data_IF_596728434798
#
_entry.id   IF_596728434798
#
_cell.length_a   1.000
_cell.length_b   1.000
_cell.length_c   1.000
_cell.angle_alpha   90.00
_cell.angle_beta   90.00
_cell.angle_gamma   90.00
#
_symmetry.space_group_name_H-M   'P 1'
#
loop_
_entity.id
_entity.type
_entity.pdbx_description
1 polymer ?
#
# COMPACT_ATOMS: atom_id res chain seq x y z
N UNK A 1 -39.02 -43.73 68.70
CA UNK A 1 -39.59 -43.96 67.10
C UNK A 1 -39.91 -42.47 66.08
N UNK A 2 -39.20 -42.84 65.14
CA UNK A 2 -38.88 -41.52 64.02
C UNK A 2 -37.59 -41.03 64.27
N UNK A 3 -36.97 -41.50 63.30
CA UNK A 3 -35.58 -40.22 62.59
C UNK A 3 -35.99 -39.69 62.13
N UNK A 4 -35.60 -38.36 61.76
CA UNK A 4 -35.59 -37.50 60.65
C UNK A 4 -34.52 -36.91 59.98
N UNK A 5 -33.76 -37.49 58.89
CA UNK A 5 -32.73 -37.28 58.02
C UNK A 5 -32.93 -36.08 56.98
N UNK A 6 -32.04 -34.71 57.60
CA UNK A 6 -31.90 -33.83 57.21
C UNK A 6 -31.44 -34.06 55.81
N UNK A 7 -31.49 -34.03 54.84
CA UNK A 7 -31.26 -34.50 53.48
C UNK A 7 -31.00 -33.31 52.46
N UNK A 8 -29.64 -32.35 53.05
CA UNK A 8 -28.40 -31.46 52.48
C UNK A 8 -28.88 -31.61 50.57
N UNK A 9 -29.63 -31.16 50.28
CA UNK A 9 -29.85 -30.65 48.25
C UNK A 9 -28.46 -30.05 47.82
N UNK A 10 -27.02 -30.67 47.13
CA UNK A 10 -25.78 -30.37 47.27
C UNK A 10 -26.63 -29.89 45.70
N UNK A 11 -26.69 -28.43 45.43
CA UNK A 11 -26.60 -28.33 44.09
C UNK A 11 -25.40 -28.02 43.56
N UNK A 12 -25.22 -28.89 42.71
CA UNK A 12 -24.15 -28.87 41.27
C UNK A 12 -24.24 -27.40 40.84
N UNK A 13 -23.70 -26.91 40.95
CA UNK A 13 -23.55 -25.44 39.98
C UNK A 13 -22.47 -25.93 38.67
N UNK A 14 -22.92 -26.36 37.96
CA UNK A 14 -22.53 -26.66 36.12
C UNK A 14 -21.63 -25.46 35.72
N UNK A 15 -19.98 -25.60 35.89
CA UNK A 15 -19.29 -24.69 35.41
C UNK A 15 -19.00 -24.94 34.17
N UNK A 16 -20.13 -24.42 33.13
CA UNK A 16 -19.85 -24.17 31.55
C UNK A 16 -18.66 -23.21 31.48
N UNK A 17 -17.54 -24.00 31.41
CA UNK A 17 -15.63 -23.49 30.80
C UNK A 17 -16.27 -22.58 29.22
N UNK A 18 -16.89 -21.61 29.29
CA UNK A 18 -16.73 -20.54 28.28
C UNK A 18 -15.45 -20.28 27.73
N UNK A 19 -15.39 -21.42 26.67
CA UNK A 19 -14.25 -21.50 25.57
C UNK A 19 -14.10 -20.23 24.90
N UNK A 20 -13.55 -19.38 25.65
CA UNK A 20 -13.24 -18.26 25.13
C UNK A 20 -12.23 -18.77 23.58
N UNK A 21 -12.57 -17.81 22.51
CA UNK A 21 -11.50 -18.26 21.10
C UNK A 21 -10.28 -17.52 21.38
N UNK A 22 -9.20 -18.87 21.83
CA UNK A 22 -8.20 -18.15 21.04
C UNK A 22 -7.49 -17.03 20.00
N UNK A 23 -6.98 -16.14 20.89
CA UNK A 23 -7.18 -15.17 19.34
C UNK A 23 -5.74 -15.45 18.94
N UNK A 24 -6.11 -16.11 18.10
CA UNK A 24 -4.82 -16.22 16.75
C UNK A 24 -4.10 -14.83 16.48
N UNK A 25 -3.11 -14.74 16.86
CA UNK A 25 -1.54 -13.44 16.54
C UNK A 25 -2.04 -13.86 15.11
N UNK A 26 -2.46 -12.33 14.05
CA UNK A 26 -2.86 -12.33 12.86
C UNK A 26 -1.97 -12.21 11.95
N UNK A 27 -1.10 -13.72 11.49
CA UNK A 27 -0.24 -13.62 10.02
C UNK A 27 -1.08 -12.18 8.99
N UNK A 28 0.16 -12.06 8.63
CA UNK A 28 -0.43 -11.33 7.25
C UNK A 28 0.42 -12.40 6.11
N UNK A 29 -0.65 -13.29 5.92
CA UNK A 29 -0.46 -13.06 4.51
C UNK A 29 -1.03 -12.77 3.02
N UNK A 30 0.17 -12.15 2.03
CA UNK A 30 -0.10 -11.59 0.66
C UNK A 30 0.69 -10.06 1.05
N UNK A 31 1.42 -9.50 0.29
CA UNK A 31 1.94 -8.17 0.60
C UNK A 31 1.33 -7.60 0.93
N UNK A 32 1.25 -6.47 2.12
CA UNK A 32 0.14 -6.01 2.65
C UNK A 32 1.02 -4.18 2.55
N UNK A 33 0.38 -3.33 1.78
CA UNK A 33 0.15 -1.95 1.63
C UNK A 33 0.27 -1.37 3.24
N UNK A 34 1.08 -0.60 3.51
CA UNK A 34 1.20 0.25 4.31
C UNK A 34 1.39 1.53 4.01
N UNK A 35 0.29 2.53 5.30
CA UNK A 35 0.28 3.52 5.08
C UNK A 35 1.13 4.35 6.42
N UNK A 36 2.21 5.21 6.17
CA UNK A 36 2.70 5.89 7.50
C UNK A 36 1.57 6.87 8.24
N UNK A 37 1.12 7.16 9.41
CA UNK A 37 0.46 7.60 9.72
C UNK A 37 0.91 8.68 10.95
N UNK A 38 0.72 10.09 10.90
CA UNK A 38 1.37 11.24 11.46
C UNK A 38 -0.14 11.54 12.64
N UNK A 39 1.14 11.96 13.74
CA UNK A 39 1.97 11.25 14.00
C UNK A 39 1.89 9.79 14.68
N UNK A 40 2.56 8.90 14.50
CA UNK A 40 4.49 9.25 14.72
C UNK A 40 5.15 9.63 13.33
N UNK A 41 4.59 9.60 12.20
CA UNK A 41 5.44 9.43 11.07
C UNK A 41 5.43 11.17 10.80
N UNK A 42 7.32 11.09 11.00
CA UNK A 42 7.77 12.39 10.85
C UNK A 42 9.78 12.02 10.68
N UNK A 43 10.23 13.11 10.06
CA UNK A 43 11.80 13.35 9.56
C UNK A 43 12.13 14.28 11.06
N UNK A 44 12.92 13.66 12.10
CA UNK A 44 13.42 14.19 12.69
C UNK A 44 15.66 14.17 13.10
N UNK A 45 15.59 15.73 12.67
CA UNK A 45 17.32 15.86 12.39
C UNK A 45 17.59 16.68 13.61
N UNK A 46 18.59 16.19 14.37
CA UNK A 46 18.70 17.04 15.84
C UNK A 46 20.03 16.01 16.59
N UNK A 47 19.81 16.60 17.51
CA UNK A 47 20.84 15.73 18.87
C UNK A 47 19.91 15.19 19.51
N UNK A 48 20.25 13.97 20.08
CA UNK A 48 19.75 12.73 20.98
C UNK A 48 20.48 12.39 22.07
N UNK A 49 20.10 12.00 22.92
CA UNK A 49 21.13 11.76 24.36
C UNK A 49 21.64 10.95 23.70
N UNK A 50 23.85 11.35 24.72
CA UNK A 50 23.74 11.95 25.94
C UNK A 50 23.73 13.81 25.56
N UNK A 51 23.37 14.20 24.43
CA UNK A 51 24.42 15.54 24.04
C UNK A 51 22.88 16.94 24.09
N UNK A 52 22.21 16.42 24.67
CA UNK A 52 20.82 17.69 25.21
C UNK A 52 21.01 18.27 24.32
N UNK A 53 20.58 18.67 22.88
CA UNK A 53 20.19 19.86 22.22
C UNK A 53 18.82 19.92 21.54
N UNK A 54 17.74 21.28 21.32
CA UNK A 54 17.00 20.74 20.81
C UNK A 54 16.89 20.15 19.47
N UNK A 55 15.74 19.27 18.98
CA UNK A 55 15.11 18.49 18.15
C UNK A 55 15.37 20.05 17.06
N UNK A 56 16.17 20.44 15.90
CA UNK A 56 16.63 21.03 15.42
C UNK A 56 15.31 21.14 14.15
N UNK A 57 14.63 20.15 13.58
CA UNK A 57 13.98 20.21 12.54
C UNK A 57 13.04 18.56 12.74
N UNK A 58 11.56 18.91 12.90
CA UNK A 58 10.29 17.84 12.81
C UNK A 58 9.28 17.90 11.47
N UNK A 59 9.79 17.27 10.62
CA UNK A 59 8.40 17.75 9.36
C UNK A 59 7.71 16.26 9.17
N UNK A 60 6.38 16.57 9.18
CA UNK A 60 6.05 15.23 8.76
C UNK A 60 6.57 14.17 7.63
N UNK A 61 6.28 13.24 7.81
CA UNK A 61 6.73 11.88 7.07
C UNK A 61 5.25 11.24 6.25
N UNK A 62 4.88 11.47 5.45
CA UNK A 62 3.92 10.73 4.62
C UNK A 62 4.49 9.82 3.46
N UNK A 63 3.68 8.56 3.25
CA UNK A 63 3.88 8.13 2.20
C UNK A 63 3.61 6.44 3.05
N UNK A 64 4.13 5.46 1.82
CA UNK A 64 3.80 4.23 2.16
C UNK A 64 4.76 3.08 1.51
N UNK A 65 4.60 1.65 2.25
CA UNK A 65 6.22 0.85 1.59
C UNK A 65 4.98 -0.30 1.54
N UNK A 66 5.13 -1.67 1.06
CA UNK A 66 4.59 -3.49 0.97
C UNK A 66 5.29 -4.01 2.10
N UNK A 67 4.78 -4.25 3.06
CA UNK A 67 5.74 -5.58 4.21
C UNK A 67 5.10 -6.79 4.00
N UNK A 68 6.32 -7.60 3.48
CA UNK A 68 5.97 -8.42 2.72
C UNK A 68 6.73 -9.88 3.75
N UNK A 69 5.92 -10.39 4.08
CA UNK A 69 6.32 -11.55 4.71
C UNK A 69 7.50 -12.62 4.01
N UNK A 70 8.40 -12.84 4.51
CA UNK A 70 9.49 -13.58 3.93
C UNK A 70 10.07 -14.78 4.52
N UNK A 71 10.22 -15.18 6.07
CA UNK A 71 10.33 -16.48 6.21
C UNK A 71 10.37 -16.49 7.90
N UNK A 72 10.25 -17.24 9.10
CA UNK A 72 10.18 -17.48 10.17
C UNK A 72 11.83 -18.15 11.18
N UNK A 73 11.74 -17.92 11.82
CA UNK A 73 13.17 -18.60 12.75
C UNK A 73 12.18 -19.38 14.32
N UNK A 74 12.68 -19.72 14.77
CA UNK A 74 12.01 -19.99 16.47
C UNK A 74 11.54 -19.07 17.25
N UNK A 75 12.15 -17.79 17.59
CA UNK A 75 11.14 -16.42 17.81
C UNK A 75 11.28 -15.58 17.22
N UNK A 76 11.61 -15.06 15.93
CA UNK A 76 11.27 -14.22 14.69
C UNK A 76 10.46 -14.26 13.82
N UNK A 77 9.36 -13.68 13.07
CA UNK A 77 8.92 -13.58 12.08
C UNK A 77 9.42 -12.53 11.14
N UNK A 78 10.21 -12.91 10.00
CA UNK A 78 10.90 -11.51 8.98
C UNK A 78 10.10 -11.34 7.72
N UNK A 79 10.05 -10.08 7.52
CA UNK A 79 9.64 -9.34 6.20
C UNK A 79 10.41 -8.69 5.23
N UNK A 80 10.06 -8.66 4.25
CA UNK A 80 10.52 -7.71 3.37
C UNK A 80 9.96 -6.74 3.55
N UNK A 81 10.46 -5.49 3.37
CA UNK A 81 10.50 -4.10 3.54
C UNK A 81 10.41 -3.70 2.13
N UNK A 82 9.59 -3.18 1.09
CA UNK A 82 9.62 -3.22 -0.17
C UNK A 82 8.52 -1.97 -0.91
N UNK A 83 9.53 -0.96 -1.69
CA UNK A 83 8.85 -0.38 -2.72
C UNK A 83 8.20 1.15 -1.27
N UNK A 84 9.75 1.18 -0.76
CA UNK A 84 9.22 2.82 0.26
C UNK A 84 9.57 3.81 -0.65
N UNK A 85 8.48 4.69 -0.68
CA UNK A 85 8.26 5.87 -0.99
C UNK A 85 7.77 6.72 0.24
N UNK A 86 8.45 7.71 0.52
CA UNK A 86 8.31 8.68 1.70
C UNK A 86 8.34 10.24 0.87
N UNK A 87 8.09 11.02 1.49
CA UNK A 87 7.92 12.66 1.01
C UNK A 87 8.01 13.12 2.67
N UNK A 88 8.81 13.93 2.77
CA UNK A 88 8.99 15.23 4.09
C UNK A 88 8.36 16.33 3.39
N UNK A 89 7.19 16.44 4.20
CA UNK A 89 6.20 17.59 3.76
C UNK A 89 6.60 18.89 4.68
N UNK A 90 7.66 19.51 3.74
CA UNK A 90 8.32 21.02 4.08
C UNK A 90 8.14 21.69 2.50
N UNK A 91 8.79 23.10 2.96
CA UNK A 91 8.62 24.12 1.54
C UNK A 91 8.86 23.66 0.44
N UNK A 92 10.23 22.51 0.48
CA UNK A 92 10.81 21.67 -0.58
C UNK A 92 10.19 20.41 -0.19
N UNK A 93 9.80 19.66 -0.85
CA UNK A 93 9.16 18.28 -0.57
C UNK A 93 10.63 17.73 -1.31
N UNK A 94 11.19 16.13 -0.13
CA UNK A 94 12.30 15.49 -0.47
C UNK A 94 11.66 14.29 -0.69
N UNK A 95 12.23 13.28 -1.56
CA UNK A 95 11.48 12.06 -1.99
C UNK A 95 12.31 11.14 -1.17
N UNK A 96 12.16 10.51 -0.36
CA UNK A 96 12.50 9.12 0.13
C UNK A 96 11.99 8.09 -0.56
N UNK A 97 12.85 7.21 -1.01
CA UNK A 97 13.02 6.00 -1.78
C UNK A 97 13.59 5.04 -1.27
N UNK A 98 13.33 3.47 -0.73
CA UNK A 98 14.05 2.44 -0.75
C UNK A 98 13.53 1.18 -0.58
N UNK A 99 14.33 0.26 0.47
CA UNK A 99 13.87 -1.08 0.90
C UNK A 99 14.23 -1.78 2.46
N UNK A 100 13.96 -2.56 2.79
CA UNK A 100 15.14 -2.74 3.66
C UNK A 100 13.98 -4.30 4.35
N UNK A 101 14.48 -4.61 5.36
CA UNK A 101 14.12 -5.52 6.57
C UNK A 101 13.36 -5.24 7.87
N UNK A 102 12.40 -6.34 8.40
CA UNK A 102 11.71 -6.21 9.62
C UNK A 102 11.66 -7.22 9.85
N UNK A 103 12.40 -6.98 11.24
CA UNK A 103 11.52 -8.62 12.38
C UNK A 103 10.99 -8.18 13.08
N UNK A 104 9.92 -8.94 13.59
CA UNK A 104 9.70 -9.05 15.30
C UNK A 104 9.32 -10.69 15.65
N UNK A 105 9.36 -10.64 16.93
CA UNK A 105 9.46 -11.75 17.80
C UNK A 105 7.97 -11.68 18.42
N UNK A 106 7.74 -12.59 18.83
CA UNK A 106 5.97 -13.03 19.29
C UNK A 106 6.17 -13.16 20.77
N UNK A 107 5.31 -14.75 21.36
CA UNK A 107 5.37 -14.10 22.93
C UNK A 107 6.69 -14.75 23.49
N UNK A 108 7.74 -15.05 22.78
CA UNK A 108 8.83 -15.63 23.51
C UNK A 108 10.20 -14.79 23.36
N UNK A 109 10.03 -13.84 22.43
CA UNK A 109 11.01 -12.72 22.12
C UNK A 109 10.75 -11.44 21.58
N UNK A 110 9.61 -10.54 22.81
CA UNK A 110 8.45 -9.46 22.85
C UNK A 110 10.24 -8.12 22.10
N UNK A 111 10.61 -8.49 21.02
CA UNK A 111 11.28 -7.85 20.42
C UNK A 111 11.09 -7.24 19.04
N UNK A 112 11.67 -6.46 18.35
CA UNK A 112 11.48 -5.64 16.77
C UNK A 112 12.91 -5.32 16.53
N UNK A 113 12.89 -5.22 14.85
CA UNK A 113 14.49 -4.29 14.63
C UNK A 113 13.46 -4.32 13.13
N UNK A 114 13.66 -2.66 12.73
CA UNK A 114 13.74 -2.15 11.38
C UNK A 114 14.69 -1.75 10.95
N UNK A 115 15.29 -2.03 9.92
CA UNK A 115 16.40 -1.68 9.07
C UNK A 115 16.15 -1.42 7.58
N UNK A 116 16.24 -0.63 7.11
CA UNK A 116 16.21 0.32 5.73
C UNK A 116 16.91 1.14 5.29
N UNK A 117 17.21 0.52 3.73
CA UNK A 117 18.61 1.36 3.26
C UNK A 117 17.48 2.28 2.13
N UNK A 118 17.64 3.43 2.69
CA UNK A 118 17.07 4.61 1.98
C UNK A 118 17.55 5.75 1.19
N UNK A 119 17.46 6.22 0.07
CA UNK A 119 17.63 7.32 -0.88
C UNK A 119 16.89 8.24 -0.67
N UNK A 120 17.56 9.78 -0.60
CA UNK A 120 17.04 11.13 -0.33
C UNK A 120 17.10 11.69 -1.71
N UNK A 121 16.39 11.95 -2.71
CA UNK A 121 15.80 12.68 -4.21
C UNK A 121 17.34 12.11 -4.79
N UNK A 122 16.72 10.84 -4.98
CA UNK A 122 17.63 9.94 -5.91
C UNK A 122 19.47 9.89 -5.40
N UNK A 123 19.71 10.61 -4.40
CA UNK A 123 20.87 10.23 -4.35
C UNK A 123 21.07 8.39 -3.46
N UNK A 124 22.91 8.40 -3.30
CA UNK A 124 22.69 7.23 -2.76
C UNK A 124 22.23 6.60 -1.45
N UNK A 125 22.20 5.48 -1.54
CA UNK A 125 21.10 4.63 0.16
C UNK A 125 22.28 4.85 1.13
N UNK A 126 21.59 5.26 2.27
CA UNK A 126 21.87 5.24 3.40
C UNK A 126 21.58 4.36 4.36
N UNK A 127 22.13 3.55 5.46
CA UNK A 127 21.20 2.39 5.99
C UNK A 127 20.91 2.83 7.26
N UNK A 128 19.13 3.12 7.36
CA UNK A 128 18.78 3.46 9.18
C UNK A 128 18.28 1.94 9.54
N UNK A 129 19.16 2.23 11.12
CA UNK A 129 18.46 0.75 11.88
C UNK A 129 17.90 1.31 13.08
N UNK A 130 16.74 0.70 13.63
CA UNK A 130 16.18 0.84 14.69
C UNK A 130 16.95 -0.02 15.89
N UNK A 131 18.29 -0.20 15.44
CA UNK A 131 18.41 -1.70 16.65
C UNK A 131 17.51 -2.41 17.07
N UNK A 132 17.57 -3.72 17.88
CA UNK A 132 16.55 -4.21 18.64
C UNK A 132 16.11 -3.78 19.77
N UNK A 133 14.87 -3.62 19.90
CA UNK A 133 14.07 -2.88 20.54
C UNK A 133 13.06 -3.27 21.00
N UNK A 134 12.02 -3.47 22.69
CA UNK A 134 10.55 -3.77 22.46
C UNK A 134 9.42 -3.26 21.73
N UNK A 135 8.57 -3.43 21.09
CA UNK A 135 7.62 -2.94 20.65
C UNK A 135 6.81 -2.19 20.91
N UNK A 136 6.65 -0.74 20.21
CA UNK A 136 5.75 0.66 20.84
C UNK A 136 4.32 0.07 20.43
N UNK A 137 3.84 -0.20 19.51
CA UNK A 137 2.77 -0.87 19.88
C UNK A 137 2.15 -2.29 18.81
N UNK A 138 1.18 -3.05 18.90
CA UNK A 138 0.79 -4.03 18.54
C UNK A 138 0.77 -4.42 17.57
N UNK A 139 0.85 -5.56 17.08
CA UNK A 139 1.10 -6.12 15.28
C UNK A 139 -0.37 -6.30 14.65
N UNK A 140 -0.48 -5.69 13.76
CA UNK A 140 0.09 -5.44 12.81
C UNK A 140 0.61 -3.89 12.36
N UNK A 141 0.63 -2.85 13.68
CA UNK A 141 0.68 -1.80 14.11
C UNK A 141 2.59 -1.45 13.91
N UNK A 142 3.02 -0.87 13.02
CA UNK A 142 4.56 -0.81 13.58
C UNK A 142 4.56 0.70 13.92
N UNK A 143 5.71 0.93 15.45
CA UNK A 143 5.70 1.99 15.57
C UNK A 143 7.16 2.14 16.33
N UNK A 144 8.22 2.87 15.83
CA UNK A 144 9.52 2.70 15.65
C UNK A 144 10.14 4.12 15.30
N UNK A 145 11.47 4.07 15.71
CA UNK A 145 12.42 4.95 15.54
C UNK A 145 13.86 3.82 14.05
N UNK A 146 13.99 4.86 13.31
CA UNK A 146 14.88 4.54 12.86
C UNK A 146 16.04 5.67 12.72
N UNK A 147 17.58 5.20 12.73
CA UNK A 147 18.53 6.04 12.82
C UNK A 147 20.12 5.58 12.18
N UNK A 148 20.57 6.94 10.80
CA UNK A 148 21.41 6.75 10.52
C UNK A 148 22.74 6.31 10.54
N UNK A 149 23.02 6.51 13.05
CA UNK A 149 23.92 6.30 13.68
C UNK A 149 23.85 6.18 15.20
N UNK A 150 22.76 5.32 15.38
CA UNK A 150 22.44 4.82 16.52
C UNK A 150 21.65 5.60 17.36
N UNK A 151 21.29 6.42 17.46
CA UNK A 151 20.88 7.52 18.43
C UNK A 151 21.69 8.24 19.02
N UNK A 152 22.91 8.43 18.24
CA UNK A 152 24.23 8.76 19.06
C UNK A 152 24.21 10.12 18.66
N UNK A 153 24.48 11.28 19.74
CA UNK A 153 24.84 12.89 19.36
C UNK A 153 23.77 13.33 18.25
N UNK A 154 24.25 13.93 17.47
CA UNK A 154 23.78 14.06 15.76
C UNK A 154 23.65 13.65 15.16
N UNK A 155 21.79 13.13 14.93
CA UNK A 155 21.82 11.80 13.88
C UNK A 155 20.42 12.49 13.44
N UNK A 156 20.50 11.75 11.72
CA UNK A 156 19.52 11.50 11.36
C UNK A 156 18.32 10.63 12.01
N UNK A 157 17.00 10.75 11.79
CA UNK A 157 16.57 9.80 12.59
C UNK A 157 14.93 9.80 11.44
N UNK A 158 13.84 8.64 11.56
CA UNK A 158 12.68 8.58 11.03
C UNK A 158 11.71 7.89 12.10
N UNK A 159 10.44 8.85 12.64
CA UNK A 159 9.65 7.73 13.52
C UNK A 159 8.48 7.42 12.36
N UNK A 160 8.71 6.16 12.18
CA UNK A 160 7.84 5.29 11.25
C UNK A 160 6.78 4.63 12.28
N UNK A 161 5.77 5.41 12.42
CA UNK A 161 4.23 4.72 12.91
C UNK A 161 3.62 4.51 11.19
N UNK A 162 3.05 3.53 11.53
CA UNK A 162 2.70 2.44 10.05
C UNK A 162 1.90 1.56 11.06
N UNK A 163 0.69 1.68 9.71
CA UNK A 163 -0.22 0.75 9.85
C UNK A 163 -0.57 0.17 8.33
N UNK A 164 -1.22 -1.15 8.78
CA UNK A 164 -1.63 -1.59 7.09
C UNK A 164 -3.20 -0.98 6.49
N UNK A 165 -2.98 -0.51 5.76
CA UNK A 165 -3.89 0.28 4.72
C UNK A 165 -5.11 -0.99 4.72
N UNK A 166 -6.41 -0.67 5.58
CA UNK A 166 -7.36 -1.61 5.68
C UNK A 166 -7.88 -1.76 4.36
N UNK A 167 -7.44 -2.78 3.45
CA UNK A 167 -7.90 -3.24 1.64
C UNK A 167 -9.12 -4.00 2.71
N UNK A 168 -9.99 -4.00 3.66
CA UNK A 168 -10.67 -5.07 4.25
C UNK A 168 -12.25 -4.01 4.01
N UNK A 169 -12.21 -2.89 3.56
CA UNK A 169 -13.20 -2.18 2.81
C UNK A 169 -13.43 -2.16 0.97
N UNK A 170 -12.06 -2.78 0.39
CA UNK A 170 -12.10 -3.09 -0.56
C UNK A 170 -12.28 -4.54 -1.37
N UNK A 171 -14.14 -5.38 -0.46
CA UNK A 171 -14.75 -5.92 -1.17
C UNK A 171 -15.79 -4.95 -1.84
N UNK A 172 -15.96 -4.44 -2.76
CA UNK A 172 -16.65 -3.72 -3.33
C UNK A 172 -16.72 -2.29 -3.43
N UNK A 173 -15.40 -1.40 -2.47
CA UNK A 173 -15.16 -0.10 -2.60
C UNK A 173 -14.05 0.59 -3.63
N UNK A 174 -14.59 0.55 -5.00
CA UNK A 174 -13.56 0.67 -5.72
C UNK A 174 -12.85 2.24 -5.68
N UNK A 175 -11.77 1.79 -4.60
CA UNK A 175 -10.22 2.74 -4.92
C UNK A 175 -10.45 3.64 -6.80
N UNK A 176 -11.18 3.81 -7.42
CA UNK A 176 -11.50 3.74 -8.42
C UNK A 176 -10.40 5.26 -8.79
N UNK A 177 -9.13 4.17 -9.02
CA UNK A 177 -7.55 4.49 -9.50
C UNK A 177 -8.02 5.05 -11.10
N UNK A 178 -8.36 5.69 -11.54
CA UNK A 178 -7.77 6.11 -13.27
C UNK A 178 -7.39 4.61 -13.93
N UNK A 179 -7.98 3.56 -14.50
CA UNK A 179 -7.45 2.72 -14.74
C UNK A 179 -7.82 2.75 -16.24
N UNK A 180 -7.05 1.75 -17.10
CA UNK A 180 -7.77 1.76 -18.71
C UNK A 180 -7.18 0.02 -19.08
N UNK A 181 -7.98 -0.69 -19.70
CA UNK A 181 -7.77 -2.08 -19.69
C UNK A 181 -8.68 -2.44 -21.35
N UNK A 182 -7.96 -3.36 -21.99
CA UNK A 182 -7.94 -3.81 -23.37
C UNK A 182 -8.11 -5.22 -23.38
N UNK A 183 -9.06 -5.78 -24.22
CA UNK A 183 -9.76 -7.40 -24.04
C UNK A 183 -10.36 -7.64 -24.82
N UNK A 184 -10.18 -8.72 -26.18
CA UNK A 184 -8.25 -9.65 -25.87
C UNK A 184 -7.63 -8.33 -26.51
N UNK A 185 -5.95 -9.07 -26.48
CA UNK A 185 -5.27 -8.36 -27.17
C UNK A 185 -4.05 -8.71 -26.41
N UNK A 186 -3.51 -9.62 -27.97
CA UNK A 186 -4.22 -9.09 -29.32
C UNK A 186 -5.53 -9.58 -29.84
N UNK A 187 -5.89 -8.63 -30.51
CA UNK A 187 -7.67 -9.30 -31.00
C UNK A 187 -7.28 -9.03 -33.10
N UNK A 188 -8.38 -9.44 -33.36
CA UNK A 188 -9.08 -10.31 -34.71
C UNK A 188 -10.26 -8.99 -35.34
N UNK A 189 -11.04 -8.88 -34.50
CA UNK A 189 -12.40 -8.41 -34.65
C UNK A 189 -12.61 -7.38 -33.85
N UNK A 190 -12.69 -7.10 -32.83
CA UNK A 190 -12.85 -5.96 -31.74
C UNK A 190 -12.23 -6.20 -30.46
N UNK A 191 -11.70 -5.05 -30.17
CA UNK A 191 -11.11 -4.44 -28.27
C UNK A 191 -12.04 -4.39 -27.47
N UNK A 192 -12.59 -5.14 -26.84
CA UNK A 192 -13.39 -4.44 -25.47
C UNK A 192 -11.90 -2.85 -25.07
N UNK A 193 -12.31 -2.01 -24.42
CA UNK A 193 -11.67 -1.44 -23.61
C UNK A 193 -12.69 -0.74 -22.89
N UNK A 194 -12.26 -1.41 -21.44
CA UNK A 194 -12.26 -1.33 -20.54
C UNK A 194 -11.40 0.05 -19.25
N UNK A 195 -12.47 1.17 -18.44
CA UNK A 195 -11.70 1.71 -17.86
C UNK A 195 -12.42 2.77 -16.69
N UNK A 196 -11.60 2.80 -15.63
CA UNK A 196 -12.52 3.42 -14.44
C UNK A 196 -12.39 4.78 -14.28
N UNK A 197 -13.47 5.30 -13.54
CA UNK A 197 -12.83 6.98 -13.47
C UNK A 197 -13.18 7.29 -11.78
N UNK A 198 -12.35 7.42 -11.15
CA UNK A 198 -12.13 8.25 -10.01
C UNK A 198 -12.92 9.05 -9.41
N UNK A 199 -13.66 10.17 -10.27
CA UNK A 199 -14.57 11.31 -10.41
C UNK A 199 -15.11 11.50 -11.67
N UNK A 200 -16.29 12.02 -10.84
CA UNK A 200 -17.04 12.42 -12.61
C UNK A 200 -15.96 13.41 -13.22
N UNK A 201 -16.35 13.74 -14.60
CA UNK A 201 -15.87 14.42 -15.28
C UNK A 201 -15.94 14.07 -16.94
N UNK A 202 -14.99 15.24 -17.51
CA UNK A 202 -15.22 14.84 -19.22
C UNK A 202 -14.31 13.72 -19.15
N UNK A 203 -13.88 12.89 -20.32
CA UNK A 203 -12.94 11.90 -20.72
C UNK A 203 -12.82 12.29 -22.29
N UNK A 204 -11.74 12.01 -22.61
CA UNK A 204 -11.32 11.78 -23.77
C UNK A 204 -10.31 10.41 -23.90
N UNK A 205 -11.03 9.22 -24.29
CA UNK A 205 -10.66 7.96 -25.21
C UNK A 205 -10.65 7.62 -26.42
N UNK A 206 -8.96 7.87 -27.04
CA UNK A 206 -9.20 8.13 -28.15
C UNK A 206 -7.38 7.00 -28.10
N UNK A 207 -7.87 6.47 -29.99
CA UNK A 207 -7.12 5.68 -30.44
C UNK A 207 -6.18 6.61 -31.56
N UNK A 208 -4.44 5.71 -31.04
CA UNK A 208 -3.76 6.47 -32.03
C UNK A 208 -2.85 5.23 -32.71
N UNK A 209 -2.44 5.87 -34.20
CA UNK A 209 -1.15 5.10 -34.73
C UNK A 209 -0.05 5.69 -33.85
N UNK A 210 1.03 4.77 -34.35
CA UNK A 210 2.56 4.46 -33.79
C UNK A 210 3.00 6.05 -33.88
N UNK A 211 2.91 6.83 -34.91
CA UNK A 211 3.32 7.99 -34.99
C UNK A 211 2.46 9.16 -34.23
N UNK A 212 1.76 8.78 -33.69
CA UNK A 212 0.52 9.55 -32.71
C UNK A 212 0.17 10.37 -33.42
N UNK A 213 -0.24 9.67 -34.65
CA UNK A 213 -1.97 10.43 -35.00
C UNK A 213 -2.78 9.36 -34.37
N UNK A 214 -4.46 10.53 -34.17
CA UNK A 214 -5.16 9.54 -33.37
C UNK A 214 -6.28 9.46 -34.81
N UNK A 215 -6.42 8.28 -34.65
CA UNK A 215 -7.21 7.47 -35.95
C UNK A 215 -8.90 7.33 -35.60
N UNK A 216 -9.20 6.95 -34.30
CA UNK A 216 -10.34 6.70 -33.29
C UNK A 216 -10.78 7.69 -32.16
N UNK A 217 -11.85 7.61 -31.74
CA UNK A 217 -12.37 8.32 -30.76
C UNK A 217 -13.40 7.62 -30.23
N UNK A 218 -12.92 7.01 -29.08
CA UNK A 218 -14.10 6.41 -28.55
C UNK A 218 -15.32 7.03 -27.44
N UNK A 219 -14.26 8.20 -26.89
CA UNK A 219 -15.35 8.88 -26.28
C UNK A 219 -14.71 10.34 -26.10
N UNK A 220 -15.32 11.43 -26.86
CA UNK A 220 -14.77 12.67 -27.05
C UNK A 220 -15.33 13.63 -26.65
N UNK A 221 -14.37 14.11 -25.24
CA UNK A 221 -15.17 15.11 -24.76
C UNK A 221 -16.63 14.94 -23.69
N UNK A 222 -16.93 13.69 -23.66
CA UNK A 222 -18.05 12.87 -23.44
C UNK A 222 -17.81 13.31 -21.50
N UNK A 223 -19.16 13.90 -21.00
CA UNK A 223 -19.04 13.72 -19.49
C UNK A 223 -19.56 12.95 -18.85
N UNK A 224 -18.97 11.45 -18.21
CA UNK A 224 -19.10 10.46 -17.12
C UNK A 224 -18.85 10.37 -15.98
N UNK A 225 -20.67 9.80 -15.51
CA UNK A 225 -20.24 9.14 -13.70
C UNK A 225 -18.53 8.58 -13.09
N UNK A 226 -18.33 8.67 -12.02
CA UNK A 226 -17.08 7.66 -11.63
C UNK A 226 -18.02 6.77 -11.70
N UNK A 227 -17.04 5.99 -12.09
CA UNK A 227 -17.59 4.26 -12.59
C UNK A 227 -16.44 3.48 -13.11
N UNK A 228 -17.18 2.36 -13.86
CA UNK A 228 -16.46 1.80 -14.53
C UNK A 228 -17.11 1.78 -16.20
N UNK A 229 -16.41 2.12 -16.77
CA UNK A 229 -17.06 2.25 -18.88
C UNK A 229 -16.60 0.91 -19.04
N UNK A 230 -17.20 0.34 -20.52
CA UNK A 230 -16.93 0.38 -21.24
C UNK A 230 -16.55 0.67 -22.84
N UNK A 231 -16.23 0.43 -23.23
CA UNK A 231 -16.12 0.84 -24.73
C UNK A 231 -15.33 0.01 -26.04
N UNK A 232 -16.31 -0.84 -27.08
CA UNK A 232 -15.74 -1.28 -28.05
C UNK A 232 -14.93 -0.86 -29.16
N UNK A 233 -13.60 -1.08 -29.70
CA UNK A 233 -13.40 -0.84 -30.39
C UNK A 233 -12.97 -1.77 -31.92
N UNK A 234 -13.19 -1.47 -32.99
CA UNK A 234 -13.50 -2.54 -34.24
C UNK A 234 -12.19 -2.72 -35.10
N UNK A 235 -11.90 -1.43 -34.75
CA UNK A 235 -10.30 -1.86 -35.74
C UNK A 235 -10.72 -0.98 -37.04
N UNK A 236 -11.55 0.19 -36.44
CA UNK A 236 -11.80 0.99 -38.19
C UNK A 236 -11.03 2.15 -37.53
N UNK A 237 -11.02 3.04 -39.30
CA UNK A 237 -10.93 4.75 -38.91
C UNK A 237 -12.36 5.08 -38.93
N UNK A 238 -12.52 6.30 -38.25
CA UNK A 238 -13.50 7.08 -38.66
C UNK A 238 -14.10 6.87 -39.84
N UNK A 239 -13.36 6.96 -41.20
CA UNK A 239 -14.25 6.94 -42.17
C UNK A 239 -14.18 5.31 -42.73
N UNK A 240 -14.55 4.39 -41.76
CA UNK A 240 -15.07 2.91 -41.89
C UNK A 240 -14.46 2.30 -42.45
N UNK A 241 -12.92 2.81 -42.65
CA UNK A 241 -12.17 1.66 -43.41
C UNK A 241 -11.67 1.03 -42.15
N UNK A 242 -10.87 -0.43 -42.01
CA UNK A 242 -10.29 -0.97 -41.42
C UNK A 242 -8.68 -0.69 -41.09
N UNK A 243 -8.45 -0.63 -40.04
CA UNK A 243 -6.90 0.03 -39.47
C UNK A 243 -6.01 -1.40 -40.52
N UNK A 244 -4.86 -1.33 -40.65
CA UNK A 244 -4.08 -2.49 -40.82
C UNK A 244 -3.67 -3.61 -39.61
N UNK A 245 -2.69 -4.74 -39.60
CA UNK A 245 -2.47 -5.25 -38.33
C UNK A 245 -1.40 -4.26 -38.37
N UNK A 246 -1.06 -4.33 -37.10
CA UNK A 246 -0.14 -3.73 -36.14
C UNK A 246 -0.08 -2.74 -34.50
N UNK A 247 0.34 -2.46 -34.05
CA UNK A 247 0.37 -1.89 -33.35
C UNK A 247 -0.24 -0.34 -32.96
N UNK A 248 -1.25 -0.27 -31.99
CA UNK A 248 -1.97 1.39 -32.24
C UNK A 248 -1.73 1.31 -30.13
N UNK A 249 -2.31 2.81 -29.60
CA UNK A 249 -2.16 3.03 -28.60
C UNK A 249 -3.50 3.85 -28.53
N UNK A 250 -4.32 2.91 -27.43
CA UNK A 250 -5.57 3.55 -26.98
C UNK A 250 -4.58 4.60 -25.72
N UNK A 251 -5.79 5.64 -25.51
CA UNK A 251 -4.96 6.72 -24.31
C UNK A 251 -6.78 7.17 -24.00
N UNK A 252 -6.16 7.00 -22.43
CA UNK A 252 -7.49 7.69 -21.85
C UNK A 252 -7.30 9.41 -20.72
N UNK A 253 -7.34 10.15 -21.72
CA UNK A 253 -7.25 11.35 -20.72
C UNK A 253 -8.15 12.36 -19.84
N UNK A 254 -8.24 12.64 -18.96
CA UNK A 254 -9.32 13.05 -18.40
C UNK A 254 -8.32 14.58 -17.05
N UNK A 255 -9.16 15.71 -16.93
CA UNK A 255 -8.63 16.70 -16.25
C UNK A 255 -7.35 16.50 -14.83
N UNK A 256 -7.68 15.28 -14.19
CA UNK A 256 -7.09 15.13 -13.19
C UNK A 256 -5.75 13.65 -13.41
N UNK A 257 -5.91 13.09 -15.15
CA UNK A 257 -4.88 12.15 -15.24
C UNK A 257 -5.03 11.81 -16.06
N UNK A 258 -3.80 10.93 -17.21
CA UNK A 258 -3.99 10.23 -18.52
C UNK A 258 -3.43 8.45 -17.90
N UNK A 259 -4.17 7.64 -18.75
CA UNK A 259 -3.31 6.73 -18.68
C UNK A 259 -3.02 6.13 -20.31
N UNK A 260 -2.49 5.43 -20.57
CA UNK A 260 -1.94 4.52 -22.37
C UNK A 260 -2.26 2.88 -21.90
N UNK A 261 -2.54 2.38 -22.70
CA UNK A 261 -2.38 0.82 -23.62
C UNK A 261 -2.02 0.38 -24.75
N UNK A 262 -1.51 -0.17 -24.83
CA UNK A 262 -1.20 -0.50 -26.34
C UNK A 262 -2.18 -1.76 -26.60
N UNK A 263 -2.46 -1.01 -28.16
CA UNK A 263 -3.41 -2.73 -28.61
C UNK A 263 -2.92 -2.62 -29.86
N UNK A 264 -2.73 -4.15 -29.36
CA UNK A 264 -2.31 -5.12 -31.17
C UNK A 264 -3.18 -5.82 -31.91
N UNK A 265 -3.30 -5.21 -33.08
CA UNK A 265 -4.12 -5.79 -34.09
C UNK A 265 -3.52 -6.78 -34.93
N UNK A 266 -4.04 -7.80 -35.21
CA UNK A 266 -3.07 -9.48 -35.88
C UNK A 266 -3.78 -9.54 -37.51
N UNK A 267 -5.16 -9.45 -37.40
CA UNK A 267 -5.93 -9.43 -38.71
C UNK A 267 -6.56 -8.73 -39.48
#
# INVERSE_FOLDING_TARGET
MRIAHAFASIALLGWVAAIAPAHAQGAAPEPVLYTLTSPPGAFEWGCFEPCMCPITIRSPLTGRFVLRRSHDDLIYTYYDVLGVHWEVSDSQPVIITGCGTYRRGGEVAMMEQLTLDLSFDGGPPQRFDSGLRPPAAAFPEIDTRVSLHGEFCLDSMLAVGAKPLDVAGVTGGSSRTLSLAVAPNPFTGSAEIAFALPRDGRVELDVYDITGRRIGALAHHEWLASGTHTREWDGRLESGRAVPPGLYVVRLATAWGQVRRTLVKVR
#
